data_IF_977831110425
#
_entry.id   IF_977831110425
#
_cell.length_a   1.000
_cell.length_b   1.000
_cell.length_c   1.000
_cell.angle_alpha   90.00
_cell.angle_beta   90.00
_cell.angle_gamma   90.00
#
_symmetry.space_group_name_H-M   'P 1'
#
loop_
_entity.id
_entity.type
_entity.pdbx_description
1 polymer ?
#
# COMPACT_ATOMS: atom_id res chain seq x y z
N UNK A 1 -1.22 -32.89 12.23
CA UNK A 1 -0.06 -32.52 12.54
C UNK A 1 -0.61 -31.93 14.50
N UNK A 2 0.98 -32.23 15.11
CA UNK A 2 1.08 -32.43 16.43
C UNK A 2 0.81 -30.37 16.75
N UNK A 3 0.04 -30.23 17.55
CA UNK A 3 0.24 -28.71 18.06
C UNK A 3 1.38 -28.78 18.91
N UNK A 4 2.27 -27.40 18.71
CA UNK A 4 3.37 -27.45 19.66
C UNK A 4 2.42 -26.71 21.22
N UNK A 5 3.10 -27.07 22.38
CA UNK A 5 2.82 -26.75 24.01
C UNK A 5 2.43 -25.34 23.47
N UNK A 6 0.88 -24.74 23.71
CA UNK A 6 1.30 -23.04 24.07
C UNK A 6 1.41 -22.44 25.13
N UNK A 7 2.75 -21.51 24.83
CA UNK A 7 3.02 -20.83 26.34
C UNK A 7 2.62 -19.60 26.61
N UNK A 8 1.90 -19.88 27.79
CA UNK A 8 0.54 -18.86 27.91
C UNK A 8 1.14 -17.62 28.59
N UNK A 9 2.55 -17.27 28.94
CA UNK A 9 3.20 -15.92 28.75
C UNK A 9 3.66 -15.10 28.18
N UNK A 10 3.25 -15.65 26.92
CA UNK A 10 2.94 -14.45 25.39
C UNK A 10 1.89 -14.59 25.08
N UNK A 11 1.46 -13.05 24.84
CA UNK A 11 0.39 -12.65 23.95
C UNK A 11 0.81 -12.48 22.93
N UNK A 12 0.39 -13.09 21.89
CA UNK A 12 0.56 -12.79 20.08
C UNK A 12 -1.28 -13.28 19.98
N UNK A 13 -1.12 -12.37 18.59
CA UNK A 13 -2.12 -12.72 17.37
C UNK A 13 -1.64 -13.68 16.37
N UNK A 14 -2.38 -14.70 17.03
CA UNK A 14 -2.42 -16.00 15.42
C UNK A 14 -3.67 -16.39 14.46
N UNK A 15 -3.17 -17.14 13.71
CA UNK A 15 -4.04 -16.79 12.32
C UNK A 15 -3.45 -17.92 11.85
N UNK A 16 -5.07 -18.91 11.15
CA UNK A 16 -4.41 -20.34 10.63
C UNK A 16 -3.48 -19.63 9.12
N UNK A 17 -2.33 -20.54 9.00
CA UNK A 17 -1.67 -20.24 8.25
C UNK A 17 -0.52 -19.00 8.48
N UNK A 18 -0.65 -18.40 9.60
CA UNK A 18 0.25 -17.37 9.79
C UNK A 18 2.02 -17.07 9.14
N UNK A 19 2.40 -16.67 8.56
CA UNK A 19 4.08 -16.51 8.03
C UNK A 19 4.63 -15.41 8.82
N UNK A 20 5.49 -15.72 9.30
CA UNK A 20 6.94 -14.45 9.87
C UNK A 20 7.75 -14.06 9.04
N UNK A 21 8.13 -15.17 8.09
CA UNK A 21 8.80 -15.10 6.98
C UNK A 21 8.56 -14.00 5.97
N UNK A 22 8.68 -13.09 5.59
CA UNK A 22 8.61 -12.05 4.45
C UNK A 22 9.08 -12.26 3.59
N UNK A 23 8.48 -12.65 2.47
CA UNK A 23 9.12 -13.25 0.82
C UNK A 23 10.09 -11.39 0.48
N UNK A 24 11.05 -10.88 0.37
CA UNK A 24 11.86 -10.15 -0.30
C UNK A 24 12.26 -10.24 -1.28
N UNK A 25 11.49 -10.75 -2.60
CA UNK A 25 11.61 -10.72 -4.33
C UNK A 25 11.80 -9.33 -4.62
N UNK A 26 12.64 -9.71 -5.40
CA UNK A 26 13.03 -8.29 -6.21
C UNK A 26 12.56 -8.64 -7.87
N UNK A 27 11.48 -7.78 -8.07
CA UNK A 27 11.43 -7.38 -9.32
C UNK A 27 11.38 -6.13 -10.05
N UNK A 28 11.25 -6.15 -11.64
CA UNK A 28 11.34 -5.13 -12.12
C UNK A 28 10.42 -4.67 -11.92
N UNK A 29 10.06 -3.25 -11.65
CA UNK A 29 8.82 -2.49 -12.01
C UNK A 29 8.79 -1.44 -12.60
N UNK A 30 7.49 -1.05 -12.91
CA UNK A 30 8.10 0.24 -14.35
C UNK A 30 7.59 1.63 -12.93
N UNK A 31 8.59 2.62 -13.32
CA UNK A 31 8.02 3.73 -13.02
C UNK A 31 7.08 4.79 -13.77
N UNK A 32 5.90 4.91 -13.79
CA UNK A 32 5.10 5.05 -14.57
C UNK A 32 5.41 7.08 -14.89
N UNK A 33 5.84 7.49 -13.75
CA UNK A 33 6.32 8.99 -14.05
C UNK A 33 6.70 9.48 -12.90
N UNK A 34 7.96 10.16 -13.46
CA UNK A 34 9.12 11.25 -12.70
C UNK A 34 8.57 12.67 -12.69
N UNK A 35 7.87 12.69 -11.56
CA UNK A 35 7.32 13.89 -11.59
C UNK A 35 7.72 15.41 -11.62
N UNK A 36 8.71 16.00 -12.52
CA UNK A 36 10.01 16.56 -12.27
C UNK A 36 9.45 18.54 -11.46
N UNK A 37 8.06 18.45 -11.83
CA UNK A 37 7.38 19.92 -11.07
C UNK A 37 6.30 19.76 -10.70
N UNK A 38 5.87 19.93 -9.44
CA UNK A 38 4.70 20.21 -8.70
C UNK A 38 3.83 20.85 -9.80
N UNK A 39 2.71 20.92 -10.14
CA UNK A 39 1.67 21.88 -11.22
C UNK A 39 0.90 23.11 -10.20
N UNK A 40 1.81 24.04 -10.56
CA UNK A 40 1.56 25.28 -9.61
C UNK A 40 0.65 25.56 -10.84
N UNK A 41 -0.67 24.88 -10.59
CA UNK A 41 -1.62 25.51 -11.91
C UNK A 41 -2.38 26.76 -10.61
N UNK A 42 -2.41 27.81 -11.11
CA UNK A 42 -2.51 28.97 -10.50
C UNK A 42 -4.16 29.15 -10.70
N UNK A 43 -5.06 29.33 -9.45
CA UNK A 43 -5.96 30.67 -9.54
C UNK A 43 -6.18 30.98 -8.15
N UNK A 44 -6.23 32.50 -7.27
CA UNK A 44 -6.51 33.03 -6.72
C UNK A 44 -6.52 32.93 -5.30
N UNK A 45 -5.65 33.09 -4.53
CA UNK A 45 -5.41 33.53 -2.95
C UNK A 45 -6.71 32.80 -1.95
N UNK A 46 -6.60 31.51 -1.39
CA UNK A 46 -6.08 30.88 -0.61
C UNK A 46 -5.24 29.33 -0.39
N UNK A 47 -4.41 29.72 0.98
CA UNK A 47 -3.80 29.06 1.48
C UNK A 47 -3.31 28.00 0.95
N UNK A 48 -1.47 27.91 1.67
CA UNK A 48 -0.72 27.02 0.81
C UNK A 48 -1.09 25.38 0.40
N UNK A 49 -0.61 25.52 -0.96
CA UNK A 49 -0.88 24.32 -1.86
C UNK A 49 -0.20 23.29 -0.55
N UNK A 50 -0.42 21.99 -0.60
CA UNK A 50 0.49 20.75 0.06
C UNK A 50 2.31 20.52 -0.37
N UNK A 51 2.48 21.20 -1.18
CA UNK A 51 3.75 20.78 -2.01
C UNK A 51 4.45 22.35 -2.47
N UNK A 52 5.76 22.52 -1.64
CA UNK A 52 6.97 23.28 -1.82
C UNK A 52 6.96 23.35 -3.33
N UNK A 53 7.00 25.17 -3.82
CA UNK A 53 8.10 24.70 -5.50
C UNK A 53 9.49 24.56 -4.95
N UNK A 54 10.17 24.38 -5.78
CA UNK A 54 11.50 23.96 -5.94
C UNK A 54 12.53 24.99 -5.72
N UNK A 55 12.36 26.05 -5.75
CA UNK A 55 12.93 27.28 -5.13
C UNK A 55 13.05 27.65 -3.22
N UNK A 56 11.87 26.27 -2.85
CA UNK A 56 11.14 26.49 -1.53
C UNK A 56 12.55 25.44 -0.53
N UNK A 57 12.79 24.20 -1.57
CA UNK A 57 13.53 23.34 -0.85
C UNK A 57 14.56 23.22 -0.06
N UNK A 58 14.72 22.43 0.99
CA UNK A 58 16.04 22.98 2.18
C UNK A 58 17.57 22.46 1.38
N UNK A 59 18.36 22.84 1.52
CA UNK A 59 20.10 23.29 1.23
C UNK A 59 20.55 21.00 0.87
N UNK A 60 19.62 20.42 2.13
CA UNK A 60 20.42 19.22 1.84
C UNK A 60 19.48 18.71 1.25
N UNK A 61 18.12 18.93 0.58
CA UNK A 61 17.64 18.25 -0.73
C UNK A 61 18.62 17.98 -1.92
N UNK A 62 18.58 16.66 -2.06
CA UNK A 62 19.54 15.59 -3.03
C UNK A 62 18.91 16.60 -4.89
N UNK A 63 20.38 17.11 -5.18
CA UNK A 63 20.02 17.35 -6.68
C UNK A 63 19.66 16.74 -7.20
N UNK A 64 18.66 16.80 -8.70
CA UNK A 64 18.18 16.18 -9.49
C UNK A 64 16.72 14.64 -8.87
N UNK A 65 16.48 15.09 -7.49
CA UNK A 65 15.81 14.20 -7.24
C UNK A 65 14.12 14.44 -7.85
N UNK A 66 13.93 13.40 -7.78
CA UNK A 66 12.16 13.51 -8.67
C UNK A 66 11.44 12.50 -8.21
N UNK A 67 10.25 13.17 -7.71
CA UNK A 67 9.01 11.99 -7.58
C UNK A 67 8.88 11.31 -8.35
N UNK A 68 7.95 9.91 -7.80
CA UNK A 68 8.15 8.77 -8.21
C UNK A 68 6.81 8.21 -8.22
N UNK A 69 5.97 8.16 -9.49
CA UNK A 69 4.76 6.75 -9.24
C UNK A 69 5.17 6.40 -10.07
N UNK A 70 5.06 5.10 -9.01
CA UNK A 70 5.47 3.33 -8.93
C UNK A 70 4.32 2.47 -9.57
N UNK A 71 4.10 1.49 -10.66
CA UNK A 71 2.99 0.68 -11.21
C UNK A 71 3.58 -0.69 -11.04
N UNK A 72 2.48 -1.40 -9.71
CA UNK A 72 2.46 -2.79 -9.86
C UNK A 72 2.15 -3.20 -8.45
N UNK A 73 2.27 -4.49 -7.73
CA UNK A 73 1.18 -4.85 -6.36
C UNK A 73 2.75 -4.17 -5.55
N UNK A 74 2.41 -3.41 -4.90
CA UNK A 74 2.60 -2.87 -3.45
C UNK A 74 3.72 -3.89 -2.84
N UNK A 75 3.49 -5.24 -2.55
CA UNK A 75 4.64 -5.94 -1.81
C UNK A 75 6.20 -5.90 -2.73
N UNK A 76 6.25 -6.52 -3.57
CA UNK A 76 6.97 -6.89 -4.47
C UNK A 76 7.60 -5.25 -4.81
N UNK A 77 6.94 -3.99 -5.24
CA UNK A 77 7.67 -2.91 -4.99
C UNK A 77 8.03 -2.48 -3.75
N UNK A 78 7.42 -2.39 -2.74
CA UNK A 78 8.08 -2.21 -1.22
C UNK A 78 9.92 -3.45 -1.23
N UNK A 79 9.03 -4.55 -1.37
CA UNK A 79 10.60 -5.53 -1.24
C UNK A 79 11.64 -4.92 -2.17
N UNK A 80 11.65 -3.94 -3.37
CA UNK A 80 12.47 -4.05 -3.95
C UNK A 80 12.92 -2.32 -4.42
N UNK A 81 12.32 -1.97 -3.01
CA UNK A 81 12.37 -0.18 -2.84
C UNK A 81 13.57 -0.42 -1.73
N UNK A 82 13.83 -1.63 -0.74
CA UNK A 82 14.44 -1.35 -0.56
C UNK A 82 16.02 -1.67 -0.45
N UNK A 83 16.77 -1.96 -1.22
CA UNK A 83 18.01 -1.61 -1.88
C UNK A 83 18.56 -0.16 -1.89
N UNK A 84 17.45 0.78 -1.97
CA UNK A 84 17.80 1.98 -2.20
C UNK A 84 17.26 2.49 -0.85
N UNK A 85 16.10 2.40 -0.22
CA UNK A 85 15.86 3.51 1.03
C UNK A 85 15.43 2.60 2.14
N UNK A 86 16.54 1.20 2.37
CA UNK A 86 16.30 1.00 3.52
C UNK A 86 16.89 1.75 5.05
N UNK A 87 15.67 1.86 5.37
CA UNK A 87 16.13 3.21 6.86
C UNK A 87 16.67 4.51 6.22
N UNK A 88 15.57 4.85 5.18
CA UNK A 88 15.74 6.64 4.91
C UNK A 88 14.57 7.15 4.64
N UNK A 89 13.16 6.43 4.93
CA UNK A 89 12.25 6.82 4.57
C UNK A 89 11.49 7.35 6.30
N UNK A 90 11.19 9.02 6.67
CA UNK A 90 10.89 9.61 7.46
C UNK A 90 9.10 9.04 7.58
N UNK A 91 8.21 9.30 6.67
CA UNK A 91 7.17 9.38 6.77
C UNK A 91 6.53 8.06 5.59
N UNK A 92 5.33 7.16 6.21
CA UNK A 92 4.70 6.39 5.22
C UNK A 92 2.99 6.32 5.74
N UNK A 93 2.64 6.93 5.05
CA UNK A 93 1.11 6.88 5.06
C UNK A 93 0.20 6.20 4.02
N UNK A 94 -0.54 4.77 4.34
CA UNK A 94 -1.39 3.99 3.54
C UNK A 94 -2.61 4.08 4.05
N UNK A 95 -3.57 3.85 3.24
CA UNK A 95 -4.96 3.47 3.87
C UNK A 95 -5.25 2.13 3.15
N UNK A 96 -5.60 1.17 3.65
CA UNK A 96 -5.84 -0.24 3.71
C UNK A 96 -6.97 -0.47 3.12
N UNK A 97 -7.49 -1.28 2.76
CA UNK A 97 -8.67 -1.79 2.28
C UNK A 97 -9.29 -2.21 3.79
N UNK A 98 -10.62 -1.78 4.52
CA UNK A 98 -10.83 -1.99 5.40
C UNK A 98 -11.64 -3.24 6.06
N UNK A 99 -11.25 -4.58 5.34
CA UNK A 99 -11.88 -5.82 5.01
C UNK A 99 -13.65 -5.80 5.28
N UNK A 100 -14.19 -4.85 4.91
CA UNK A 100 -16.10 -4.70 5.36
C UNK A 100 -16.68 -5.61 4.81
N UNK A 101 -16.17 -6.17 4.01
CA UNK A 101 -16.41 -7.47 2.79
C UNK A 101 -17.72 -7.22 2.14
N UNK A 102 -17.41 -6.28 1.20
CA UNK A 102 -18.23 -5.26 1.18
C UNK A 102 -17.78 -6.19 -1.22
N UNK A 103 -19.03 -7.10 -1.08
CA UNK A 103 -18.77 -7.46 -3.14
C UNK A 103 -19.77 -6.13 -3.73
N UNK A 104 -18.90 -5.33 -3.97
CA UNK A 104 -19.30 -3.91 -5.14
C UNK A 104 -19.75 -4.90 -6.27
N UNK A 105 -20.17 -6.02 -6.30
CA UNK A 105 -21.60 -5.99 -7.48
C UNK A 105 -22.42 -5.25 -7.67
N UNK A 106 -22.81 -4.58 -8.69
CA UNK A 106 -23.74 -3.70 -9.29
C UNK A 106 -24.77 -4.35 -10.15
N UNK A 107 -25.86 -4.86 -9.21
CA UNK A 107 -27.09 -5.33 -10.33
C UNK A 107 -27.36 -3.90 -10.91
N UNK A 108 -27.48 -4.39 -12.22
CA UNK A 108 -28.57 -3.17 -13.06
C UNK A 108 -29.49 -4.01 -13.17
N UNK A 109 -30.67 -3.45 -13.49
CA UNK A 109 -31.87 -3.85 -14.51
C UNK A 109 -31.85 -3.18 -15.14
N UNK A 110 -31.77 -4.18 -16.61
CA UNK A 110 -32.28 -3.64 -17.85
C UNK A 110 -33.76 -4.48 -18.14
N UNK A 111 -35.00 -3.37 -18.13
CA UNK A 111 -36.39 -3.56 -18.20
C UNK A 111 -36.53 -4.87 -17.29
N UNK A 112 -37.01 -6.26 -17.69
CA UNK A 112 -37.35 -7.23 -17.06
C UNK A 112 -36.32 -8.02 -16.86
N UNK A 113 -35.92 -7.99 -17.17
CA UNK A 113 -34.21 -8.97 -16.82
C UNK A 113 -33.55 -8.53 -16.33
N UNK A 114 -32.67 -9.18 -15.20
CA UNK A 114 -31.86 -8.97 -14.22
C UNK A 114 -30.31 -9.48 -14.55
N UNK A 115 -29.53 -8.33 -15.42
CA UNK A 115 -27.98 -9.32 -15.71
C UNK A 115 -27.42 -8.74 -14.62
N UNK A 116 -26.54 -9.60 -14.12
CA UNK A 116 -25.66 -9.64 -13.53
C UNK A 116 -24.27 -9.62 -14.04
N UNK A 117 -23.89 -8.34 -14.35
CA UNK A 117 -22.77 -8.39 -15.17
C UNK A 117 -21.46 -8.21 -14.09
N UNK A 118 -20.83 -9.64 -14.20
CA UNK A 118 -19.59 -9.73 -13.27
C UNK A 118 -18.48 -8.72 -13.76
N UNK A 119 -17.95 -8.12 -12.59
CA UNK A 119 -16.79 -7.48 -12.80
C UNK A 119 -15.69 -7.51 -14.33
N UNK A 120 -15.70 -6.78 -14.65
CA UNK A 120 -15.27 -6.78 -16.35
C UNK A 120 -13.80 -6.65 -15.97
N UNK A 121 -12.75 -7.73 -16.77
CA UNK A 121 -11.38 -7.21 -16.40
C UNK A 121 -10.81 -5.89 -16.43
N UNK A 122 -11.76 -4.80 -16.99
CA UNK A 122 -10.98 -3.59 -17.19
C UNK A 122 -11.77 -2.82 -15.71
N UNK A 123 -12.99 -3.23 -14.93
CA UNK A 123 -12.64 -2.89 -13.71
C UNK A 123 -12.27 -3.88 -12.23
N UNK A 124 -10.69 -3.57 -12.86
CA UNK A 124 -9.43 -3.94 -10.94
C UNK A 124 -10.22 -3.18 -10.63
N UNK A 125 -11.03 -3.18 -9.69
CA UNK A 125 -11.29 -3.35 -8.39
C UNK A 125 -10.02 -2.77 -7.66
N UNK A 126 -9.61 -1.58 -7.19
CA UNK A 126 -8.33 -1.30 -6.62
C UNK A 126 -7.53 -2.12 -5.60
N UNK A 127 -9.02 -3.30 -5.04
CA UNK A 127 -9.07 -4.58 -4.29
C UNK A 127 -9.94 -4.76 -4.54
N UNK A 128 -9.96 -6.80 -3.87
CA UNK A 128 -11.10 -7.50 -3.69
C UNK A 128 -11.06 -7.20 -2.23
N UNK A 129 -12.14 -6.70 -2.03
CA UNK A 129 -12.77 -6.58 -0.32
C UNK A 129 -13.26 -7.97 0.43
N UNK A 130 -12.60 -8.96 -0.01
CA UNK A 130 -13.52 -10.40 0.40
C UNK A 130 -12.08 -11.43 0.78
N UNK A 131 -11.60 -11.52 2.03
CA UNK A 131 -10.45 -11.94 2.82
C UNK A 131 -10.70 -13.32 3.50
N UNK A 132 -11.74 -14.01 2.81
CA UNK A 132 -12.26 -15.34 3.32
C UNK A 132 -13.03 -15.24 4.56
N UNK A 133 -13.65 -16.27 5.10
CA UNK A 133 -14.64 -16.20 6.18
C UNK A 133 -14.35 -15.67 7.64
N UNK A 134 -12.82 -15.59 7.88
CA UNK A 134 -13.09 -15.09 9.26
C UNK A 134 -11.79 -13.84 9.00
N UNK A 135 -11.05 -13.39 7.94
CA UNK A 135 -9.93 -11.73 7.65
C UNK A 135 -8.91 -12.85 7.80
N UNK A 136 -8.68 -13.67 7.86
CA UNK A 136 -7.35 -14.56 7.72
C UNK A 136 -6.26 -14.29 6.50
N UNK A 137 -7.26 -14.08 5.37
CA UNK A 137 -6.34 -13.67 4.65
C UNK A 137 -5.78 -12.01 4.58
N UNK A 138 -6.61 -11.32 5.17
CA UNK A 138 -5.94 -10.04 5.26
C UNK A 138 -5.11 -9.56 6.67
N UNK A 139 -5.57 -10.27 7.07
CA UNK A 139 -4.23 -10.39 8.29
C UNK A 139 -2.66 -11.32 7.39
N UNK A 140 -3.06 -11.57 7.21
CA UNK A 140 -1.48 -12.07 6.10
C UNK A 140 -0.64 -10.94 4.99
N UNK A 141 -1.57 -10.58 4.47
CA UNK A 141 -1.32 -9.45 3.50
C UNK A 141 -1.17 -8.00 4.01
N UNK A 142 -1.81 -7.75 5.03
CA UNK A 142 -1.16 -6.43 5.63
C UNK A 142 0.00 -6.68 6.54
N UNK A 143 0.24 -7.95 7.12
CA UNK A 143 1.52 -8.13 7.92
C UNK A 143 2.61 -7.98 6.95
N UNK A 144 2.62 -9.01 5.80
CA UNK A 144 3.50 -8.74 4.78
C UNK A 144 4.08 -7.16 4.33
N UNK A 145 3.38 -6.60 4.21
CA UNK A 145 3.53 -5.16 3.86
C UNK A 145 4.05 -4.09 4.84
N UNK A 146 3.43 -4.16 6.32
CA UNK A 146 4.02 -3.44 7.25
C UNK A 146 5.17 -3.77 7.45
N UNK A 147 5.84 -4.96 7.19
CA UNK A 147 6.93 -5.72 7.76
C UNK A 147 8.10 -4.51 7.08
N UNK A 148 7.52 -5.03 5.49
CA UNK A 148 8.41 -4.17 4.28
C UNK A 148 8.39 -2.86 4.20
N UNK A 149 7.38 -2.13 4.87
CA UNK A 149 7.43 -0.66 5.42
C UNK A 149 7.91 -0.36 6.36
N UNK A 150 8.29 -0.93 7.54
CA UNK A 150 9.23 -1.36 8.82
C UNK A 150 10.49 -0.87 8.18
N UNK A 151 10.90 -2.12 7.48
CA UNK A 151 12.44 -1.82 6.80
C UNK A 151 12.85 -1.08 5.83
N UNK A 152 12.01 0.14 5.65
CA UNK A 152 12.38 1.26 4.42
C UNK A 152 12.39 2.24 5.60
N UNK A 153 11.62 2.48 6.56
CA UNK A 153 11.55 3.11 7.74
C UNK A 153 12.94 3.88 8.21
N UNK A 154 13.11 5.13 8.56
CA UNK A 154 14.49 5.67 9.46
C UNK A 154 13.99 5.36 10.68
N UNK A 155 15.42 5.46 11.42
CA UNK A 155 15.34 5.16 12.81
C UNK A 155 14.12 5.67 13.95
N UNK A 156 13.92 7.23 13.27
CA UNK A 156 12.81 7.98 13.62
C UNK A 156 11.36 8.43 12.96
N UNK A 157 11.59 7.33 12.09
CA UNK A 157 10.36 7.58 11.12
C UNK A 157 8.82 7.00 11.46
N UNK A 158 8.12 7.38 10.88
CA UNK A 158 6.29 7.15 11.01
C UNK A 158 5.85 6.70 10.07
N UNK A 159 4.54 5.67 10.45
CA UNK A 159 3.52 5.15 9.90
C UNK A 159 1.93 5.63 10.63
N UNK A 160 1.32 5.62 9.13
CA UNK A 160 0.10 6.18 9.46
C UNK A 160 -0.42 5.21 8.74
N UNK A 161 -1.51 4.35 9.30
CA UNK A 161 -2.32 3.57 8.54
C UNK A 161 -3.88 4.00 9.01
#
# INVERSE_FOLDING_TARGET
MPQEPRDYDRVELVWPGKRTEVERVRLPFQTIERVNDVRASAASGAQGGLLTSASQLPEWWPEGWRNRLIWGDNKYVLASLIEEFAGKVDLIYIDPPFAVGADFSFKVAVGTTTLEKQPSAIEELAYRDTWGARGERYYQYIYERLVLAKDLLSNTGSIYV
#
